data_IF_336496140144
#
_entry.id   IF_336496140144
#
_cell.length_a   1.000
_cell.length_b   1.000
_cell.length_c   1.000
_cell.angle_alpha   90.00
_cell.angle_beta   90.00
_cell.angle_gamma   90.00
#
_symmetry.space_group_name_H-M   'P 1'
#
loop_
_entity.id
_entity.type
_entity.pdbx_description
1 polymer ?
#
# COMPACT_ATOMS: atom_id res chain seq x y z
N UNK A 1 -4.55 -9.88 10.09
CA UNK A 1 -5.03 -8.96 11.02
C UNK A 1 -6.69 -8.18 10.59
N UNK A 2 -6.76 -8.13 9.45
CA UNK A 2 -8.19 -8.23 9.00
C UNK A 2 -9.64 -9.09 9.06
N UNK A 3 -9.15 -10.60 9.09
CA UNK A 3 -9.96 -11.61 9.72
C UNK A 3 -10.10 -11.56 11.32
N UNK A 4 -8.84 -11.06 12.16
CA UNK A 4 -9.11 -11.12 13.74
C UNK A 4 -10.13 -9.81 13.90
N UNK A 5 -9.98 -8.55 12.96
CA UNK A 5 -10.63 -7.27 13.19
C UNK A 5 -11.61 -8.30 13.08
N UNK A 6 -12.16 -8.48 12.03
CA UNK A 6 -14.26 -8.52 11.70
C UNK A 6 -14.37 -9.87 12.45
N UNK A 7 -13.30 -11.10 13.10
CA UNK A 7 -14.31 -11.89 13.73
C UNK A 7 -14.63 -10.83 15.34
N UNK A 8 -13.43 -10.47 15.78
CA UNK A 8 -13.98 -9.17 17.20
C UNK A 8 -14.26 -8.29 16.76
N UNK A 9 -15.09 -7.65 15.82
CA UNK A 9 -16.11 -6.74 15.17
C UNK A 9 -17.41 -7.49 15.50
N UNK A 10 -17.64 -9.27 15.21
CA UNK A 10 -19.14 -9.47 15.34
C UNK A 10 -19.10 -10.29 16.61
N UNK A 11 -18.00 -10.11 17.42
CA UNK A 11 -17.98 -10.16 18.69
C UNK A 11 -18.82 -9.14 19.86
N UNK A 12 -18.31 -8.02 19.01
CA UNK A 12 -18.60 -6.95 20.24
C UNK A 12 -19.94 -6.69 20.06
N UNK A 13 -20.25 -5.67 21.42
CA UNK A 13 -21.66 -5.42 21.80
C UNK A 13 -22.45 -4.32 20.77
N UNK A 14 -23.62 -4.74 20.57
CA UNK A 14 -24.28 -4.03 19.94
C UNK A 14 -23.93 -2.04 19.46
N UNK A 15 -23.37 -1.82 20.25
CA UNK A 15 -22.97 -0.51 20.27
C UNK A 15 -22.65 0.09 19.62
N UNK A 16 -21.57 -0.92 19.14
CA UNK A 16 -20.40 -0.76 18.57
C UNK A 16 -20.92 -1.09 17.01
N UNK A 17 -21.29 -2.52 16.75
CA UNK A 17 -21.36 -2.96 15.69
C UNK A 17 -22.60 -1.41 15.22
N UNK A 18 -23.52 -1.17 15.24
CA UNK A 18 -24.32 0.22 14.73
C UNK A 18 -23.33 0.80 14.31
N UNK A 19 -22.40 1.21 14.45
CA UNK A 19 -21.66 2.17 13.92
C UNK A 19 -20.82 2.46 12.65
N UNK A 20 -21.25 3.41 11.72
CA UNK A 20 -21.38 2.96 10.55
C UNK A 20 -19.10 3.27 10.17
N UNK A 21 -18.64 3.78 11.58
CA UNK A 21 -16.69 3.49 11.22
C UNK A 21 -16.84 2.09 11.29
N UNK A 22 -17.29 1.14 12.03
CA UNK A 22 -17.05 -0.44 12.04
C UNK A 22 -17.39 -1.07 10.49
N UNK A 23 -16.35 -1.94 10.54
CA UNK A 23 -16.36 -2.90 9.16
C UNK A 23 -15.33 -2.11 8.27
N UNK A 24 -15.08 -0.76 8.53
CA UNK A 24 -13.71 -0.12 7.99
C UNK A 24 -13.10 -0.10 7.40
N UNK A 25 -12.26 -0.51 6.44
CA UNK A 25 -10.80 -1.28 6.65
C UNK A 25 -9.75 -0.37 5.92
N UNK A 26 -9.43 0.09 6.64
CA UNK A 26 -8.29 1.40 5.82
C UNK A 26 -7.06 0.70 5.48
N UNK A 27 -6.01 1.23 4.50
CA UNK A 27 -4.55 0.26 4.79
C UNK A 27 -4.08 1.48 3.98
N UNK A 28 -2.83 1.77 4.63
CA UNK A 28 -1.48 2.45 3.75
C UNK A 28 -0.17 2.16 2.89
N UNK A 29 -0.39 2.15 2.24
CA UNK A 29 0.49 1.53 1.35
C UNK A 29 1.84 2.60 0.65
N UNK A 30 3.13 2.24 0.16
CA UNK A 30 3.80 2.66 -0.44
C UNK A 30 3.49 2.68 -1.99
N UNK A 31 2.97 3.41 -2.37
CA UNK A 31 2.84 3.78 -3.93
C UNK A 31 3.77 5.06 -5.03
N UNK A 32 4.08 4.14 -6.05
CA UNK A 32 4.43 4.48 -7.28
C UNK A 32 4.37 4.04 -8.41
N UNK A 33 3.43 5.22 -9.39
CA UNK A 33 3.15 4.63 -10.80
C UNK A 33 4.05 5.46 -11.71
N UNK A 34 5.01 4.79 -12.52
CA UNK A 34 5.21 4.59 -13.99
C UNK A 34 4.93 4.46 -14.86
N UNK A 35 5.55 4.66 -15.93
CA UNK A 35 4.85 4.40 -17.52
C UNK A 35 5.82 2.35 -17.54
N UNK A 36 5.99 2.03 -16.94
CA UNK A 36 6.35 1.12 -16.76
C UNK A 36 7.02 0.38 -15.21
N UNK A 37 7.00 -0.98 -14.94
CA UNK A 37 7.37 -1.23 -13.49
C UNK A 37 9.38 -1.18 -13.39
N UNK A 38 10.04 -1.40 -14.95
CA UNK A 38 11.27 -1.08 -14.96
C UNK A 38 11.50 0.40 -14.38
N UNK A 39 10.74 1.46 -14.92
CA UNK A 39 10.88 2.99 -14.84
C UNK A 39 10.68 3.27 -12.97
N UNK A 40 9.17 2.63 -12.78
CA UNK A 40 8.92 2.71 -10.98
C UNK A 40 9.99 2.00 -10.40
N UNK A 41 10.73 1.20 -10.66
CA UNK A 41 11.86 0.40 -9.60
C UNK A 41 13.12 1.69 -10.00
N UNK A 42 13.38 2.30 -11.33
CA UNK A 42 14.49 3.15 -11.52
C UNK A 42 14.51 4.44 -10.65
N UNK A 43 13.03 4.52 -10.46
CA UNK A 43 12.54 6.22 -9.98
C UNK A 43 12.42 6.26 -8.34
N UNK A 44 12.10 4.89 -7.71
CA UNK A 44 11.68 4.50 -5.97
C UNK A 44 12.68 3.71 -5.62
N UNK A 45 13.19 3.19 -5.87
CA UNK A 45 13.66 1.97 -5.09
C UNK A 45 14.98 2.62 -4.79
N UNK A 46 15.62 3.73 -4.90
CA UNK A 46 16.74 4.32 -4.10
C UNK A 46 16.36 5.27 -2.81
N UNK A 47 15.58 5.71 -2.70
CA UNK A 47 14.63 6.94 -2.48
C UNK A 47 13.70 6.07 -1.14
N UNK A 48 12.97 4.81 -1.50
CA UNK A 48 12.45 3.92 -0.43
C UNK A 48 13.34 3.24 0.12
N UNK A 49 14.12 2.65 -0.42
CA UNK A 49 15.16 1.85 0.90
C UNK A 49 16.02 2.94 1.51
N UNK A 50 16.44 4.03 1.01
CA UNK A 50 17.02 4.97 2.17
C UNK A 50 15.73 5.62 3.00
N UNK A 51 14.73 5.72 2.68
CA UNK A 51 13.49 6.17 3.51
C UNK A 51 13.45 5.02 4.88
N UNK A 52 13.48 3.71 4.51
CA UNK A 52 13.24 2.97 5.26
C UNK A 52 14.19 2.58 6.20
N UNK A 53 15.67 2.42 5.86
CA UNK A 53 16.55 2.42 6.72
C UNK A 53 16.85 3.50 7.64
N UNK A 54 16.49 4.83 7.39
CA UNK A 54 16.92 6.14 7.88
C UNK A 54 15.89 6.66 8.75
N UNK A 55 14.66 6.23 8.36
CA UNK A 55 13.22 7.04 8.94
C UNK A 55 12.89 5.83 10.51
N UNK A 56 13.10 4.61 9.61
CA UNK A 56 12.21 3.30 10.18
C UNK A 56 13.31 2.83 11.03
N UNK A 57 14.97 2.83 11.16
CA UNK A 57 15.55 2.01 10.99
C UNK A 57 15.01 1.42 12.71
N UNK A 58 14.57 2.34 13.85
CA UNK A 58 14.41 2.13 15.12
C UNK A 58 13.40 1.34 14.93
N UNK A 59 12.40 1.02 14.29
CA UNK A 59 11.18 0.49 14.37
C UNK A 59 10.72 -0.05 12.85
N UNK A 60 11.60 -0.73 12.49
CA UNK A 60 11.46 -1.19 10.89
C UNK A 60 10.98 -2.69 11.16
N UNK A 61 11.30 -3.02 12.14
CA UNK A 61 10.81 -4.48 12.14
C UNK A 61 9.29 -4.93 12.52
N UNK A 62 8.77 -3.87 13.56
CA UNK A 62 7.55 -3.46 14.16
C UNK A 62 6.65 -2.93 12.73
N UNK A 63 7.24 -1.92 12.05
CA UNK A 63 6.30 -1.26 10.91
C UNK A 63 6.09 -1.83 9.82
N UNK A 64 7.25 -3.03 9.13
CA UNK A 64 7.24 -3.70 8.29
C UNK A 64 5.81 -4.90 8.21
N UNK A 65 5.72 -4.97 9.29
CA UNK A 65 4.87 -6.31 9.63
C UNK A 65 4.74 -7.81 9.34
N UNK A 66 5.57 -7.87 8.11
CA UNK A 66 5.57 -8.73 7.47
C UNK A 66 7.34 -9.29 7.57
N UNK A 67 8.18 -8.84 8.06
CA UNK A 67 9.31 -9.23 8.19
C UNK A 67 9.65 -10.00 9.17
N UNK A 68 9.61 -11.29 8.92
CA UNK A 68 9.86 -12.34 10.15
C UNK A 68 10.85 -11.79 11.09
N UNK A 69 10.78 -12.53 12.26
CA UNK A 69 12.04 -12.12 13.08
C UNK A 69 13.88 -13.04 12.39
N UNK A 70 13.59 -13.21 11.57
CA UNK A 70 14.36 -14.09 11.31
C UNK A 70 15.35 -13.31 10.17
N UNK A 71 14.00 -12.07 9.67
CA UNK A 71 14.73 -10.96 8.32
C UNK A 71 14.98 -10.01 9.07
N UNK A 72 15.30 -9.69 10.34
CA UNK A 72 15.61 -8.67 11.03
C UNK A 72 17.22 -8.22 11.26
N UNK A 73 17.63 -7.67 10.26
CA UNK A 73 19.03 -7.48 10.07
C UNK A 73 19.41 -7.79 8.60
N UNK A 74 18.70 -8.45 7.64
CA UNK A 74 18.39 -8.56 6.01
C UNK A 74 18.56 -7.15 5.57
N UNK A 75 19.34 -7.54 4.41
CA UNK A 75 19.44 -6.07 3.42
C UNK A 75 18.17 -6.36 3.04
N UNK A 76 17.54 -4.83 3.12
CA UNK A 76 16.09 -4.73 1.95
C UNK A 76 16.51 -4.81 0.95
N UNK A 77 15.97 -5.76 0.29
CA UNK A 77 15.67 -6.12 -0.99
C UNK A 77 13.85 -5.22 -1.56
N UNK A 78 14.90 -4.27 -2.67
CA UNK A 78 13.38 -3.78 -3.13
C UNK A 78 12.62 -4.61 -3.87
N UNK A 79 13.25 -5.81 -4.51
CA UNK A 79 11.89 -6.35 -5.18
C UNK A 79 11.13 -7.37 -4.82
N UNK A 80 11.62 -7.75 -3.66
CA UNK A 80 10.87 -8.49 -2.50
C UNK A 80 10.01 -7.58 -2.16
N UNK A 81 10.44 -6.37 -1.92
CA UNK A 81 9.00 -5.72 -0.97
C UNK A 81 8.29 -5.48 -2.22
N UNK A 82 8.46 -5.12 -3.57
CA UNK A 82 7.91 -4.70 -4.54
C UNK A 82 6.74 -5.71 -5.20
N UNK A 83 6.98 -7.39 -4.53
CA UNK A 83 6.47 -8.53 -4.70
C UNK A 83 5.22 -8.58 -3.70
N UNK A 84 5.59 -8.17 -2.03
CA UNK A 84 4.51 -8.07 -1.22
C UNK A 84 4.49 -7.15 -0.66
N UNK A 85 4.85 -5.90 -0.57
CA UNK A 85 4.50 -4.70 0.26
C UNK A 85 3.88 -3.72 -0.89
N UNK A 86 5.13 -3.41 -1.98
CA UNK A 86 5.00 -2.42 -2.25
C UNK A 86 3.87 -2.53 -3.50
N UNK A 87 2.79 -0.89 -3.77
CA UNK A 87 1.88 -0.94 -4.84
C UNK A 87 2.87 0.38 -5.84
N UNK A 88 4.01 -0.62 -6.18
CA UNK A 88 4.78 0.11 -7.26
C UNK A 88 4.87 -0.61 -8.71
N UNK A 89 4.97 0.37 -9.79
CA UNK A 89 4.62 -0.43 -11.04
C UNK A 89 4.16 0.83 -12.01
N UNK A 90 3.76 -0.31 -13.14
CA UNK A 90 2.86 0.27 -14.11
C UNK A 90 1.59 0.46 -13.82
N UNK A 91 0.12 1.45 -14.35
CA UNK A 91 -0.94 1.19 -14.09
C UNK A 91 -1.43 0.16 -13.76
N UNK A 92 -1.41 -1.09 -14.95
CA UNK A 92 -1.80 -2.24 -15.00
C UNK A 92 -1.24 -3.23 -13.83
N UNK A 93 0.06 -3.11 -13.44
CA UNK A 93 0.61 -3.86 -12.29
C UNK A 93 -0.08 -3.33 -10.84
N UNK A 94 -0.42 -1.83 -11.26
CA UNK A 94 -0.98 -1.31 -9.48
C UNK A 94 -2.43 -1.65 -9.38
N UNK A 95 -2.81 -1.58 -10.49
CA UNK A 95 -4.15 -2.17 -10.70
C UNK A 95 -5.03 -3.69 -9.98
N UNK A 96 -3.70 -4.55 -10.59
CA UNK A 96 -4.05 -6.02 -10.36
C UNK A 96 -3.42 -6.41 -8.84
N UNK A 97 -2.77 -5.31 -8.07
CA UNK A 97 -2.12 -5.22 -7.01
C UNK A 97 -3.25 -5.19 -6.27
N UNK A 98 -3.88 -4.01 -6.19
CA UNK A 98 -4.85 -3.40 -5.67
C UNK A 98 -6.18 -4.41 -5.71
N UNK A 99 -6.59 -4.79 -6.76
CA UNK A 99 -7.61 -5.93 -6.71
C UNK A 99 -7.27 -7.11 -5.59
N UNK A 100 -6.27 -7.80 -5.90
CA UNK A 100 -5.75 -8.30 -5.04
C UNK A 100 -6.15 -8.44 -3.73
N UNK A 101 -5.20 -6.94 -3.09
CA UNK A 101 -5.23 -6.71 -1.84
C UNK A 101 -6.65 -6.63 -1.77
N UNK A 102 -7.85 -5.68 -2.11
CA UNK A 102 -8.99 -5.75 -2.03
C UNK A 102 -9.87 -7.63 -2.15
N UNK A 103 -9.87 -8.44 -3.00
CA UNK A 103 -9.78 -9.68 -2.54
C UNK A 103 -9.25 -10.13 -1.28
N UNK A 104 -7.92 -10.17 -0.55
CA UNK A 104 -7.70 -10.80 -0.06
C UNK A 104 -7.88 -10.01 1.55
N UNK A 105 -8.10 -8.87 1.69
CA UNK A 105 -8.15 -7.80 2.77
C UNK A 105 -9.76 -7.20 2.62
N UNK A 106 -10.67 -7.18 1.92
CA UNK A 106 -11.40 -6.45 1.73
C UNK A 106 -11.63 -4.89 2.37
N UNK A 107 -10.17 -4.39 1.73
CA UNK A 107 -10.05 -2.88 2.07
C UNK A 107 -11.17 -2.56 1.49
N UNK A 108 -11.98 -0.63 1.98
CA UNK A 108 -12.58 0.23 1.63
C UNK A 108 -11.87 1.63 1.40
N UNK A 109 -10.77 1.71 1.96
CA UNK A 109 -9.98 2.79 1.90
C UNK A 109 -8.54 2.67 1.41
N UNK A 110 -7.80 3.41 0.78
CA UNK A 110 -6.16 3.37 0.39
C UNK A 110 -5.63 4.72 1.04
N UNK A 111 -4.73 4.91 2.06
CA UNK A 111 -3.77 5.54 2.00
C UNK A 111 -2.40 5.97 1.45
N UNK A 112 -2.52 6.69 0.29
CA UNK A 112 -1.10 6.95 -0.25
C UNK A 112 0.00 7.40 0.19
N UNK A 113 1.18 6.52 0.01
CA UNK A 113 2.00 6.56 0.95
C UNK A 113 3.36 7.05 -0.48
N UNK A 114 3.69 8.54 -0.25
CA UNK A 114 5.11 8.53 -0.72
C UNK A 114 6.21 9.51 0.08
N UNK A 115 7.22 8.66 0.13
CA UNK A 115 8.33 8.87 0.55
C UNK A 115 8.96 10.34 0.48
N UNK A 116 9.59 11.22 1.31
CA UNK A 116 10.13 12.49 0.47
C UNK A 116 11.40 12.21 -0.12
N UNK A 117 12.00 10.85 -0.62
CA UNK A 117 13.11 10.86 -1.32
C UNK A 117 12.78 10.38 -2.81
N UNK A 118 11.65 10.38 -2.74
CA UNK A 118 11.32 10.15 -4.26
C UNK A 118 11.20 11.38 -5.30
N UNK A 119 11.51 12.63 -4.62
CA UNK A 119 11.58 13.70 -5.26
C UNK A 119 10.24 14.38 -5.84
N UNK A 120 10.13 15.43 -5.62
CA UNK A 120 8.80 16.59 -5.86
C UNK A 120 8.15 16.49 -7.31
N UNK A 121 8.75 16.08 -8.61
CA UNK A 121 8.77 16.38 -9.30
C UNK A 121 7.81 14.90 -10.09
N UNK A 122 8.81 13.57 -9.82
CA UNK A 122 8.62 12.24 -9.23
C UNK A 122 7.44 11.73 -9.05
N UNK A 123 7.05 12.22 -7.81
CA UNK A 123 5.95 12.24 -6.49
C UNK A 123 4.86 12.73 -7.91
N UNK A 124 4.88 13.67 -8.24
CA UNK A 124 3.83 14.65 -9.16
C UNK A 124 3.03 13.97 -10.28
N UNK A 125 3.83 13.48 -10.86
CA UNK A 125 3.59 12.40 -12.37
C UNK A 125 3.56 10.93 -11.55
N UNK A 126 4.01 10.35 -10.76
CA UNK A 126 3.64 9.14 -10.33
C UNK A 126 2.04 9.51 -9.27
N UNK A 127 1.65 10.81 -9.01
CA UNK A 127 0.09 10.93 -8.53
C UNK A 127 -0.50 11.26 -9.74
N UNK A 128 -0.61 11.81 -11.04
CA UNK A 128 -0.99 11.89 -11.97
C UNK A 128 -1.69 10.75 -12.48
N UNK A 129 -0.41 9.72 -13.03
CA UNK A 129 -0.81 8.41 -13.39
C UNK A 129 -1.79 7.69 -12.50
N UNK A 130 -1.50 8.02 -11.14
CA UNK A 130 -2.49 7.14 -10.50
C UNK A 130 -3.41 7.30 -10.25
N UNK A 131 -3.52 8.66 -10.69
CA UNK A 131 -5.19 9.61 -10.66
C UNK A 131 -5.89 9.49 -12.00
N UNK A 132 -5.09 9.50 -13.02
CA UNK A 132 -5.60 9.26 -14.70
C UNK A 132 -6.42 7.75 -15.27
N UNK A 133 -4.82 7.26 -14.57
CA UNK A 133 -5.09 5.62 -15.11
C UNK A 133 -5.32 4.33 -14.07
N UNK A 134 -5.14 4.71 -13.07
CA UNK A 134 -5.40 4.00 -11.58
C UNK A 134 -7.21 3.84 -10.95
N UNK A 135 -7.59 5.14 -10.59
CA UNK A 135 -8.62 5.24 -10.05
C UNK A 135 -9.87 5.30 -11.00
N UNK A 136 -9.97 5.30 -12.54
CA UNK A 136 -11.11 5.15 -12.93
C UNK A 136 -11.55 3.48 -13.26
N UNK A 137 -10.07 2.64 -12.81
CA UNK A 137 -10.52 1.11 -12.86
C UNK A 137 -11.40 0.70 -11.70
N UNK A 138 -11.69 1.32 -10.67
CA UNK A 138 -12.37 0.89 -9.25
C UNK A 138 -13.67 1.89 -9.12
N UNK A 139 -13.53 3.00 -9.92
CA UNK A 139 -14.73 3.63 -9.80
C UNK A 139 -16.38 2.57 -10.17
N UNK A 140 -17.30 2.58 -9.17
CA UNK A 140 -18.72 1.86 -9.11
C UNK A 140 -19.22 2.90 -10.20
N UNK A 141 -19.52 2.31 -11.75
CA UNK A 141 -20.38 3.23 -12.04
C UNK A 141 -21.72 2.95 -11.52
N UNK A 142 -22.45 4.01 -10.77
CA UNK A 142 -23.17 4.42 -10.24
C UNK A 142 -24.53 4.70 -11.29
N UNK A 143 -25.46 3.77 -11.75
CA UNK A 143 -25.83 3.40 -12.70
C UNK A 143 -27.31 4.83 -12.06
N UNK A 144 -27.39 4.97 -13.56
CA UNK A 144 -28.24 6.96 -13.43
C UNK A 144 -29.72 6.40 -13.30
#
# INVERSE_FOLDING_TARGET
QTEFYRTALNDAPEKWQGNPACGQIDQARWVYVAESDAKAKEDSAAGLVHHIKNFMAKNAAGYLGAVSEKDQGAELDYDELAETTLLHGSPDTVIRRLQQLQEMTGITSLVLHYPPYYGIDNTLKSLRLFAEEVIPAFRIETAA
#
